data_IF_786554926133
#
_entry.id   IF_786554926133
#
_cell.length_a   1.000
_cell.length_b   1.000
_cell.length_c   1.000
_cell.angle_alpha   90.00
_cell.angle_beta   90.00
_cell.angle_gamma   90.00
#
_symmetry.space_group_name_H-M   'P 1'
#
loop_
_entity.id
_entity.type
_entity.pdbx_description
1 polymer ?
#
# COMPACT_ATOMS: atom_id res chain seq x y z
N UNK A 1 4.01 16.34 -2.72
CA UNK A 1 2.60 16.20 -2.12
C UNK A 1 2.73 14.47 -1.44
N UNK A 2 2.01 14.64 -0.46
CA UNK A 2 2.12 13.70 0.28
C UNK A 2 0.13 12.99 0.68
N UNK A 3 0.75 11.37 0.28
CA UNK A 3 -0.57 10.91 0.18
C UNK A 3 -0.58 9.71 1.28
N UNK A 4 -1.40 9.82 2.53
CA UNK A 4 -1.82 8.47 3.67
C UNK A 4 -2.69 7.89 3.21
N UNK A 5 -2.75 6.63 3.78
CA UNK A 5 -3.78 6.05 3.87
C UNK A 5 -3.42 4.63 4.95
N UNK A 6 -4.32 5.04 5.60
CA UNK A 6 -4.70 4.37 7.05
C UNK A 6 -5.26 3.00 6.88
N UNK A 7 -5.24 1.91 7.00
CA UNK A 7 -5.70 0.49 7.34
C UNK A 7 -6.28 -0.22 8.67
N UNK A 8 -7.78 -0.29 8.12
CA UNK A 8 -8.63 -0.93 9.41
C UNK A 8 -9.00 -2.41 9.18
N UNK A 9 -8.44 -3.22 9.43
CA UNK A 9 -8.44 -5.02 9.09
C UNK A 9 -8.62 -5.84 10.00
N UNK A 10 -8.65 -6.58 9.95
CA UNK A 10 -9.73 -8.11 10.52
C UNK A 10 -8.28 -8.46 11.33
N UNK A 11 -7.00 -8.48 11.45
CA UNK A 11 -5.70 -8.88 11.25
C UNK A 11 -5.58 -7.99 13.03
N UNK A 12 -6.48 -6.70 13.33
CA UNK A 12 -5.90 -6.07 14.63
C UNK A 12 -4.80 -5.02 14.18
N UNK A 13 -4.12 -5.01 13.68
CA UNK A 13 -2.73 -4.22 13.69
C UNK A 13 -3.34 -3.18 12.95
N UNK A 14 -2.76 -2.09 13.72
CA UNK A 14 -2.76 -0.39 13.20
C UNK A 14 -1.42 -0.14 12.20
N UNK A 15 -2.30 -0.32 10.96
CA UNK A 15 -1.39 0.55 9.59
C UNK A 15 -1.51 1.38 9.13
N UNK A 16 -0.24 2.63 8.73
CA UNK A 16 -0.76 3.56 8.10
C UNK A 16 0.48 3.36 6.87
N UNK A 17 0.49 3.94 5.57
CA UNK A 17 1.37 3.80 4.39
C UNK A 17 1.31 5.40 4.03
N UNK A 18 2.45 5.76 3.89
CA UNK A 18 2.79 7.22 3.30
C UNK A 18 3.31 7.80 2.65
N UNK A 19 3.13 8.14 1.17
CA UNK A 19 3.50 8.04 -0.30
C UNK A 19 4.25 9.49 -0.32
N UNK A 20 5.13 9.66 -0.63
CA UNK A 20 5.72 11.04 -1.55
C UNK A 20 6.37 10.96 -2.72
N UNK A 21 5.50 11.58 -3.55
CA UNK A 21 6.72 11.51 -4.63
C UNK A 21 7.80 12.73 -5.07
N UNK A 22 9.14 12.18 -5.23
CA UNK A 22 10.44 13.15 -5.68
C UNK A 22 10.57 12.76 -7.09
N UNK A 23 10.50 13.63 -8.40
CA UNK A 23 11.20 13.31 -8.89
C UNK A 23 9.81 12.35 -9.85
N UNK A 24 11.12 11.06 -10.16
CA UNK A 24 10.77 9.64 -11.06
C UNK A 24 11.02 8.31 -10.18
N UNK A 25 10.85 9.16 -8.75
CA UNK A 25 10.82 8.02 -7.36
C UNK A 25 9.58 8.37 -6.58
N UNK A 26 9.08 7.50 -5.89
CA UNK A 26 8.16 7.58 -5.07
C UNK A 26 8.94 6.72 -3.69
N UNK A 27 8.89 7.83 -2.61
CA UNK A 27 9.39 6.96 -1.40
C UNK A 27 7.95 6.75 -0.31
N UNK A 28 8.34 5.42 0.21
CA UNK A 28 6.80 4.83 0.80
C UNK A 28 7.52 4.72 2.54
N UNK A 29 6.56 4.99 3.26
CA UNK A 29 7.03 4.62 4.30
C UNK A 29 5.78 3.76 5.20
N UNK A 30 5.88 2.95 6.20
CA UNK A 30 4.88 1.80 6.07
C UNK A 30 4.44 2.09 8.18
N UNK A 31 3.80 2.83 8.78
CA UNK A 31 3.69 3.12 10.16
C UNK A 31 2.48 2.21 10.64
N UNK A 32 3.37 0.87 11.43
CA UNK A 32 2.49 -0.03 11.92
C UNK A 32 3.11 -1.19 13.49
N UNK A 33 2.08 -1.39 14.24
CA UNK A 33 2.52 -2.82 14.86
C UNK A 33 2.51 -4.17 14.15
N UNK A 34 2.19 -4.37 12.97
CA UNK A 34 2.40 -6.08 12.63
C UNK A 34 4.35 -5.89 12.63
N UNK A 35 4.39 -6.89 13.24
CA UNK A 35 6.09 -7.68 13.18
C UNK A 35 5.67 -8.13 11.69
N UNK A 36 5.19 -8.99 11.30
CA UNK A 36 5.69 -8.94 9.90
C UNK A 36 5.61 -8.51 8.78
N UNK A 37 4.98 -7.26 8.81
CA UNK A 37 5.39 -6.31 7.51
C UNK A 37 6.27 -5.21 8.10
N UNK A 38 7.11 -5.09 9.30
CA UNK A 38 8.57 -4.97 9.54
C UNK A 38 9.53 -5.89 9.09
N UNK A 39 9.44 -7.04 9.37
CA UNK A 39 10.57 -8.18 8.76
C UNK A 39 9.69 -7.84 7.05
N UNK A 40 8.85 -7.90 6.24
CA UNK A 40 8.58 -7.14 4.81
C UNK A 40 9.25 -6.05 4.36
N UNK A 41 9.67 -4.89 5.37
CA UNK A 41 10.02 -3.85 5.22
C UNK A 41 9.10 -2.70 5.03
N UNK A 42 9.95 -1.66 5.75
CA UNK A 42 8.50 -0.31 6.41
C UNK A 42 9.15 0.71 5.55
N UNK A 43 10.45 0.89 4.45
CA UNK A 43 11.00 2.20 3.90
C UNK A 43 11.51 1.57 2.45
N UNK A 44 11.02 1.89 1.53
CA UNK A 44 11.90 1.03 0.33
C UNK A 44 11.07 2.62 -0.76
N UNK A 45 11.50 2.58 -1.99
CA UNK A 45 11.38 3.35 -3.21
C UNK A 45 10.72 2.73 -4.50
N UNK A 46 9.79 3.25 -4.67
CA UNK A 46 9.11 2.49 -5.70
C UNK A 46 9.50 3.42 -7.26
N UNK A 47 9.49 2.76 -8.34
CA UNK A 47 9.92 3.56 -9.47
C UNK A 47 8.96 3.51 -10.33
N UNK A 48 8.61 3.89 -11.54
CA UNK A 48 7.71 4.02 -12.74
C UNK A 48 7.29 1.99 -13.25
N UNK A 49 8.29 1.62 -13.27
CA UNK A 49 8.39 0.02 -13.62
C UNK A 49 7.48 -0.52 -12.55
N UNK A 50 7.61 -0.23 -11.01
CA UNK A 50 7.11 -1.03 -10.24
C UNK A 50 5.77 -0.57 -10.02
N UNK A 51 5.00 0.69 -10.88
CA UNK A 51 3.91 0.71 -10.31
C UNK A 51 3.20 0.29 -11.64
N UNK A 52 3.69 -0.54 -12.36
CA UNK A 52 2.78 -1.05 -13.82
C UNK A 52 2.72 -2.35 -13.56
N UNK A 53 3.01 -2.97 -12.39
CA UNK A 53 2.30 -4.38 -11.86
C UNK A 53 3.26 -5.15 -12.67
N UNK A 54 3.20 -6.57 -12.58
CA UNK A 54 4.12 -7.60 -12.93
C UNK A 54 4.61 -8.46 -11.64
N UNK A 55 5.17 -9.71 -12.12
CA UNK A 55 6.26 -10.51 -11.48
C UNK A 55 7.34 -10.15 -10.94
N UNK A 56 7.85 -9.17 -11.94
CA UNK A 56 9.34 -8.66 -11.62
C UNK A 56 9.23 -7.14 -10.56
N UNK A 57 8.02 -6.71 -10.27
CA UNK A 57 7.92 -5.73 -8.90
C UNK A 57 8.59 -5.63 -7.57
N UNK A 58 8.82 -4.79 -7.46
CA UNK A 58 9.94 -4.58 -5.80
C UNK A 58 8.61 -5.11 -5.02
N UNK A 59 7.24 -5.03 -5.15
CA UNK A 59 6.32 -5.77 -4.41
C UNK A 59 6.42 -7.31 -4.42
N UNK A 60 6.74 -7.77 -5.69
CA UNK A 60 6.43 -9.32 -5.83
C UNK A 60 7.78 -9.54 -5.41
N UNK A 61 9.16 -9.32 -5.40
CA UNK A 61 10.37 -9.50 -4.81
C UNK A 61 9.93 -9.31 -3.17
N UNK A 62 9.27 -8.59 -2.93
CA UNK A 62 9.75 -8.53 -1.39
C UNK A 62 8.69 -9.77 -0.66
N UNK A 63 7.28 -9.91 -1.68
CA UNK A 63 6.44 -10.82 -0.91
C UNK A 63 6.99 -12.14 -1.16
N UNK A 64 8.29 -12.54 -2.08
CA UNK A 64 9.23 -13.44 -2.00
C UNK A 64 10.14 -14.01 -1.11
N UNK A 65 10.50 -13.10 -0.61
CA UNK A 65 11.72 -12.43 0.46
C UNK A 65 11.64 -12.88 1.84
N UNK A 66 9.86 -11.79 2.19
CA UNK A 66 9.17 -11.95 3.65
C UNK A 66 7.94 -11.99 3.53
N UNK A 67 7.30 -13.29 2.84
CA UNK A 67 6.07 -13.62 2.66
C UNK A 67 4.67 -12.89 3.79
N UNK A 68 3.64 -11.65 3.34
CA UNK A 68 2.73 -11.62 4.11
C UNK A 68 1.65 -12.56 3.98
N UNK A 69 0.40 -12.63 4.70
CA UNK A 69 -0.63 -13.24 4.87
C UNK A 69 -1.15 -12.62 3.29
N UNK A 70 -2.37 -13.75 2.61
CA UNK A 70 -2.13 -13.26 1.19
C UNK A 70 -3.60 -12.22 1.00
N UNK A 71 -4.29 -12.12 2.87
CA UNK A 71 -5.68 -11.00 2.76
C UNK A 71 -4.33 -10.01 3.30
N UNK A 72 -3.75 -9.32 3.37
CA UNK A 72 -3.13 -8.23 4.12
C UNK A 72 -3.00 -7.47 3.05
N UNK A 73 -4.12 -6.01 3.00
CA UNK A 73 -4.38 -4.90 2.32
C UNK A 73 -3.34 -3.97 2.25
N UNK A 74 -2.12 -4.01 2.88
CA UNK A 74 -0.75 -3.27 2.69
C UNK A 74 -0.66 -3.63 1.49
N UNK A 75 0.18 -4.41 0.60
CA UNK A 75 0.70 -4.34 -0.66
C UNK A 75 -0.16 -3.19 -1.64
N UNK A 76 -1.67 -3.54 -1.72
CA UNK A 76 -2.77 -3.12 -1.90
C UNK A 76 -2.46 -1.63 -1.66
N UNK A 77 -2.65 -1.17 -0.41
CA UNK A 77 -2.61 -0.07 0.27
C UNK A 77 -1.56 1.21 -0.61
N UNK A 78 -0.38 0.22 -0.66
CA UNK A 78 1.04 0.54 -0.91
C UNK A 78 1.17 1.63 -2.44
N UNK A 79 0.44 0.32 -3.75
CA UNK A 79 0.28 0.99 -4.62
C UNK A 79 -0.80 1.80 -4.73
N UNK A 80 -2.15 1.58 -4.19
CA UNK A 80 -2.99 2.87 -4.02
C UNK A 80 -2.63 4.04 -3.84
N UNK A 81 -1.57 4.36 -2.74
CA UNK A 81 -0.79 5.53 -2.86
C UNK A 81 0.27 5.94 -3.15
N UNK A 82 1.06 5.27 -4.10
CA UNK A 82 1.86 5.16 -5.15
C UNK A 82 1.45 5.93 -6.58
N UNK A 83 -0.31 4.90 -6.88
CA UNK A 83 -0.98 5.50 -7.88
C UNK A 83 -1.41 7.29 -8.00
N UNK A 84 -1.69 6.97 -6.77
CA UNK A 84 -2.80 8.70 -6.16
C UNK A 84 -1.54 9.75 -6.96
N UNK A 85 -0.02 9.34 -5.86
CA UNK A 85 0.93 10.21 -6.13
C UNK A 85 1.34 10.51 -7.34
N UNK A 86 1.19 9.67 -7.87
CA UNK A 86 2.12 9.51 -9.80
C UNK A 86 0.64 9.75 -10.65
N UNK A 87 -0.35 10.37 -10.38
CA UNK A 87 -1.65 10.71 -11.36
C UNK A 87 -2.22 9.51 -11.85
N UNK A 88 -1.65 7.93 -11.71
CA UNK A 88 -2.03 7.01 -12.05
C UNK A 88 -3.59 6.55 -11.72
N UNK A 89 -4.31 7.26 -10.25
CA UNK A 89 -5.42 7.35 -9.89
C UNK A 89 -5.89 8.68 -9.90
N UNK A 90 -6.84 9.32 -10.08
CA UNK A 90 -7.75 10.56 -9.48
C UNK A 90 -7.67 10.65 -7.80
N UNK A 91 -7.02 12.00 -7.40
CA UNK A 91 -7.21 12.14 -6.35
C UNK A 91 -8.27 12.84 -5.91
N UNK A 92 -9.51 13.20 -6.63
CA UNK A 92 -10.41 13.93 -6.14
C UNK A 92 -11.23 13.06 -6.02
N UNK A 93 -11.40 11.89 -6.94
CA UNK A 93 -12.54 10.84 -6.60
C UNK A 93 -12.32 10.47 -5.19
N UNK A 94 -10.85 9.97 -5.16
CA UNK A 94 -10.67 9.27 -3.60
C UNK A 94 -10.52 10.03 -2.37
N UNK A 95 -11.19 11.66 -2.55
CA UNK A 95 -11.26 12.27 -1.77
C UNK A 95 -12.75 12.13 -1.20
N UNK A 96 -13.45 12.25 -2.59
CA UNK A 96 -14.88 12.40 -2.84
C UNK A 96 -15.93 10.85 -1.74
N UNK A 97 -15.05 9.54 -2.14
CA UNK A 97 -15.22 8.47 -1.87
C UNK A 97 -14.63 8.20 -0.47
N UNK A 98 -13.85 8.63 0.53
CA UNK A 98 -12.96 8.46 1.39
C UNK A 98 -12.85 7.86 1.93
N UNK A 99 -13.21 6.39 1.32
CA UNK A 99 -12.56 4.69 1.91
C UNK A 99 -12.85 4.05 1.08
N UNK A 100 -11.73 3.24 0.82
CA UNK A 100 -12.12 1.84 0.19
C UNK A 100 -12.40 0.34 1.69
N UNK A 101 -13.53 -0.23 1.40
CA UNK A 101 -13.77 -1.47 1.84
C UNK A 101 -14.05 -2.34 1.30
N UNK A 102 -13.44 -3.40 2.21
CA UNK A 102 -14.30 -5.11 2.09
C UNK A 102 -15.25 -5.43 2.75
N UNK A 103 -16.64 -5.80 2.32
CA UNK A 103 -17.67 -5.65 3.75
C UNK A 103 -18.06 -6.74 3.71
N UNK A 104 -18.17 -7.74 4.58
CA UNK A 104 -18.73 -9.41 5.10
C UNK A 104 -20.34 -8.86 5.21
N UNK A 105 -20.92 -8.73 4.10
CA UNK A 105 -22.66 -8.69 3.96
C UNK A 105 -23.04 -9.96 4.67
N UNK A 106 -22.82 -11.06 4.79
CA UNK A 106 -23.33 -12.24 5.55
C UNK A 106 -22.39 -13.52 5.94
N UNK A 107 -22.03 -13.37 7.33
CA UNK A 107 -21.22 -14.43 7.86
C UNK A 107 -22.36 -15.25 8.90
N UNK A 108 -21.84 -16.81 8.56
CA UNK A 108 -22.87 -17.59 9.57
C UNK A 108 -22.78 -17.92 11.13
#
# INVERSE_FOLDING_TARGET
MVTEISLNTICGHTTKVIATKEGKTTHVHIKTTCEKLRKWGTQFDMSMKDLMGGSETLLAQKMAEAPLTPTCLVPAAVMNACWLENGLMSKNLAREMGKMELIFDKLE
#
